data_IF_918873117502
#
_entry.id   IF_918873117502
#
_cell.length_a   1.000
_cell.length_b   1.000
_cell.length_c   1.000
_cell.angle_alpha   90.00
_cell.angle_beta   90.00
_cell.angle_gamma   90.00
#
_symmetry.space_group_name_H-M   'P 1'
#
loop_
_entity.id
_entity.type
_entity.pdbx_description
1 polymer ?
#
# COMPACT_ATOMS: atom_id res chain seq x y z
N UNK A 1 -11.92 -3.85 3.04
CA UNK A 1 -10.92 -4.25 3.93
C UNK A 1 -10.60 -5.37 3.13
N UNK A 2 -9.40 -6.38 3.05
CA UNK A 2 -9.13 -7.10 2.60
C UNK A 2 -7.87 -8.36 3.36
N UNK A 3 -8.76 -9.47 3.77
CA UNK A 3 -8.34 -10.59 4.33
C UNK A 3 -6.94 -10.98 4.16
N UNK A 4 -5.82 -11.30 5.08
CA UNK A 4 -4.67 -11.48 4.44
C UNK A 4 -3.98 -12.78 4.07
N UNK A 5 -5.22 -13.76 3.93
CA UNK A 5 -5.03 -14.76 2.88
C UNK A 5 -5.26 -15.05 1.97
N UNK A 6 -6.01 -13.78 1.34
CA UNK A 6 -6.40 -13.23 0.25
C UNK A 6 -5.28 -11.96 -0.30
N UNK A 7 -3.79 -12.00 -0.12
CA UNK A 7 -3.55 -11.07 -0.76
C UNK A 7 -2.06 -11.26 -0.64
N UNK A 8 -2.12 -12.59 -0.56
CA UNK A 8 -0.86 -13.25 -0.68
C UNK A 8 -0.07 -13.54 -2.02
N UNK A 9 -0.55 -13.36 -2.93
CA UNK A 9 -0.11 -13.46 -4.44
C UNK A 9 0.07 -11.78 -4.96
N UNK A 10 -0.44 -11.18 -3.97
CA UNK A 10 0.17 -9.31 -4.36
C UNK A 10 0.97 -8.77 -4.63
N UNK A 11 1.81 -7.86 -5.41
CA UNK A 11 2.92 -7.75 -5.30
C UNK A 11 2.59 -6.13 -4.80
N UNK A 12 2.70 -6.34 -3.03
CA UNK A 12 2.85 -4.97 -2.88
C UNK A 12 4.18 -4.62 -2.26
N UNK A 13 4.59 -2.70 -2.85
CA UNK A 13 5.57 -2.17 -2.09
C UNK A 13 5.85 -2.78 -0.21
N UNK A 14 7.32 -2.73 -0.27
CA UNK A 14 7.44 -3.06 1.26
C UNK A 14 7.79 -2.38 2.20
N UNK A 15 7.33 -0.59 1.91
CA UNK A 15 7.05 0.17 2.94
C UNK A 15 5.47 0.71 2.47
N UNK A 16 5.12 1.09 3.35
CA UNK A 16 3.29 1.71 3.37
C UNK A 16 4.05 3.26 3.04
N UNK A 17 2.54 3.23 1.90
CA UNK A 17 2.66 4.48 0.81
C UNK A 17 1.81 5.35 0.48
N UNK A 18 1.89 6.44 0.07
CA UNK A 18 0.33 7.32 -0.44
C UNK A 18 1.31 7.39 -1.86
N UNK A 19 -0.01 7.43 -2.77
CA UNK A 19 0.21 7.59 -3.91
C UNK A 19 -0.46 8.93 -4.56
N UNK A 20 0.10 10.19 -4.84
CA UNK A 20 -1.02 11.57 -4.96
C UNK A 20 -1.26 11.63 -7.07
N UNK A 21 -1.94 11.62 -7.36
CA UNK A 21 -2.07 11.74 -8.83
C UNK A 21 -1.25 10.96 -9.30
N UNK A 22 -1.78 10.06 -9.53
CA UNK A 22 -0.54 8.67 -10.20
C UNK A 22 1.12 9.21 -10.46
N UNK A 23 1.19 10.36 -9.89
CA UNK A 23 2.60 11.22 -9.99
C UNK A 23 3.48 10.56 -9.08
N UNK A 24 3.15 11.12 -7.94
CA UNK A 24 4.38 10.94 -6.87
C UNK A 24 3.92 9.75 -5.56
N UNK A 25 5.11 9.20 -5.31
CA UNK A 25 4.90 8.61 -3.95
C UNK A 25 5.93 8.88 -3.15
N UNK A 26 4.65 8.93 -1.68
CA UNK A 26 5.07 9.40 -0.67
C UNK A 26 5.61 7.92 0.69
N UNK A 27 7.03 7.39 0.64
CA UNK A 27 7.03 6.70 1.45
C UNK A 27 6.52 6.32 2.66
N UNK A 28 6.10 6.22 3.96
CA UNK A 28 6.76 6.15 5.43
C UNK A 28 7.52 5.15 6.06
N UNK A 29 8.30 5.47 5.89
CA UNK A 29 9.63 5.26 7.07
C UNK A 29 9.23 4.61 8.28
N UNK A 30 9.14 3.71 8.91
CA UNK A 30 9.18 3.59 10.75
C UNK A 30 10.51 2.61 10.96
N UNK A 31 10.54 2.79 12.01
CA UNK A 31 11.74 1.75 12.55
C UNK A 31 11.14 0.65 13.66
N UNK A 32 12.04 -0.27 13.68
CA UNK A 32 11.43 -1.29 14.62
C UNK A 32 10.23 -1.01 15.61
N UNK A 33 10.56 0.01 16.43
CA UNK A 33 10.17 0.43 17.56
C UNK A 33 9.03 1.30 17.45
N UNK A 34 8.54 1.39 15.69
CA UNK A 34 7.55 2.03 15.34
C UNK A 34 7.17 3.31 14.97
N UNK A 35 8.41 3.48 15.55
CA UNK A 35 8.87 5.44 15.70
C UNK A 35 9.14 5.99 13.88
N UNK A 36 8.63 6.91 13.85
CA UNK A 36 8.93 7.66 12.41
C UNK A 36 10.24 8.17 11.61
N UNK A 37 10.82 7.79 10.27
CA UNK A 37 11.88 8.26 10.42
C UNK A 37 11.96 9.31 9.47
N UNK A 38 10.76 9.64 8.98
CA UNK A 38 9.97 10.76 8.40
C UNK A 38 9.63 10.15 6.68
N UNK A 39 9.12 11.26 5.90
CA UNK A 39 9.00 10.66 4.63
C UNK A 39 9.96 10.90 3.64
N UNK A 40 9.53 10.04 2.64
CA UNK A 40 10.42 10.22 1.59
C UNK A 40 9.45 10.64 0.07
N UNK A 41 9.83 11.23 -0.55
CA UNK A 41 9.19 11.15 -1.49
C UNK A 41 10.13 11.00 -3.07
N UNK A 42 8.94 10.38 -4.42
CA UNK A 42 9.72 10.02 -5.30
C UNK A 42 8.40 9.79 -6.62
N UNK A 43 9.13 10.15 -7.48
CA UNK A 43 8.65 10.62 -8.75
C UNK A 43 8.58 9.67 -10.04
N UNK A 44 10.05 8.55 -9.31
CA UNK A 44 10.57 7.07 -10.15
C UNK A 44 9.05 6.44 -11.06
N UNK A 45 9.02 6.87 -12.58
CA UNK A 45 7.99 6.09 -13.18
C UNK A 45 7.68 4.62 -12.56
N UNK A 46 8.57 3.80 -12.12
CA UNK A 46 8.72 2.33 -11.63
C UNK A 46 7.82 2.24 -10.56
N UNK A 47 8.12 2.85 -9.14
CA UNK A 47 7.78 3.46 -8.04
C UNK A 47 6.45 3.32 -8.15
N UNK A 48 6.02 4.80 -8.95
CA UNK A 48 4.51 4.75 -8.95
C UNK A 48 4.28 3.95 -9.82
N UNK A 49 4.22 2.83 -10.76
CA UNK A 49 3.48 2.01 -11.68
C UNK A 49 3.11 0.94 -10.75
N UNK A 50 4.61 0.63 -9.83
CA UNK A 50 4.41 -0.32 -8.56
C UNK A 50 3.01 -0.53 -7.90
N UNK A 51 3.63 1.31 -7.28
CA UNK A 51 1.86 1.56 -6.19
C UNK A 51 0.94 1.25 -6.50
N UNK A 52 0.40 1.86 -8.36
CA UNK A 52 -0.62 2.35 -8.47
C UNK A 52 -1.41 0.33 -8.88
N UNK A 53 -0.61 0.03 -9.72
CA UNK A 53 -0.63 -1.73 -9.45
C UNK A 53 -1.42 -2.32 -8.57
N UNK A 54 -0.39 -1.86 -7.36
CA UNK A 54 -0.49 -2.67 -6.20
C UNK A 54 -2.54 -2.33 -4.92
N UNK A 55 -2.40 -0.89 -5.59
CA UNK A 55 -3.59 -0.47 -4.87
C UNK A 55 -4.73 -0.81 -5.49
N UNK A 56 -4.97 -0.86 -6.76
CA UNK A 56 -6.36 -1.03 -7.51
C UNK A 56 -6.11 -3.17 -7.52
N UNK A 57 -5.34 -3.62 -7.34
CA UNK A 57 -4.97 -5.11 -7.33
C UNK A 57 -5.75 -5.35 -5.99
N UNK A 58 -5.58 -4.80 -4.88
CA UNK A 58 -6.08 -4.85 -3.43
C UNK A 58 -7.54 -4.06 -3.14
N UNK A 59 -7.58 -3.30 -3.96
CA UNK A 59 -8.91 -2.50 -4.00
C UNK A 59 -10.39 -3.75 -4.55
N UNK A 60 -9.56 -4.03 -5.64
CA UNK A 60 -10.68 -4.80 -6.94
C UNK A 60 -10.97 -6.01 -5.86
N UNK A 61 -10.04 -6.78 -4.82
CA UNK A 61 -10.80 -7.34 -4.24
C UNK A 61 -10.93 -7.28 -2.74
N UNK A 62 -10.86 -5.85 -2.09
CA UNK A 62 -11.60 -5.40 -0.75
C UNK A 62 -13.27 -6.29 -0.64
N UNK A 63 -13.31 -6.05 0.57
CA UNK A 63 -14.34 -6.23 0.89
C UNK A 63 -15.26 -5.04 1.82
N UNK A 64 -16.31 -4.53 1.76
CA UNK A 64 -17.10 -3.29 2.79
C UNK A 64 -16.82 -3.42 4.34
N UNK A 65 -16.55 -2.70 4.84
CA UNK A 65 -16.69 -2.52 6.25
C UNK A 65 -17.15 -3.19 7.10
N UNK A 66 -18.74 -2.79 6.65
CA UNK A 66 -19.62 -3.54 7.17
C UNK A 66 -19.66 -4.94 7.04
N UNK A 67 -19.25 -5.65 5.88
CA UNK A 67 -19.15 -6.93 5.89
C UNK A 67 -17.70 -7.34 6.49
N UNK A 68 -16.73 -7.32 6.78
CA UNK A 68 -15.10 -7.36 7.54
C UNK A 68 -15.65 -8.26 8.90
N UNK A 69 -15.41 -9.61 8.50
CA UNK A 69 -15.39 -9.98 9.85
C UNK A 69 -13.96 -10.27 9.97
N UNK A 70 -13.76 -9.84 11.38
CA UNK A 70 -12.12 -10.61 12.37
C UNK A 70 -12.19 -11.97 12.41
N UNK A 71 -11.87 -12.70 12.40
CA UNK A 71 -11.94 -14.53 12.30
C UNK A 71 -10.66 -14.81 13.00
#
# INVERSE_FOLDING_TARGET
WLPRRRASDIALPGNDFWLFDDRLVRWNHFAGDGSSQGPEHTTDPSAVKLCGEAFEAVWGRGVTHDQYEIR
#
